data_IF_692127236510
#
_entry.id   IF_692127236510
#
_cell.length_a   1.000
_cell.length_b   1.000
_cell.length_c   1.000
_cell.angle_alpha   90.00
_cell.angle_beta   90.00
_cell.angle_gamma   90.00
#
_symmetry.space_group_name_H-M   'P 1'
#
loop_
_entity.id
_entity.type
_entity.pdbx_description
1 polymer ?
#
# COMPACT_ATOMS: atom_id res chain seq x y z
N UNK A 1 -25.11 18.46 47.37
CA UNK A 1 -24.47 18.71 46.09
C UNK A 1 -23.74 18.10 45.67
N UNK A 2 -24.52 17.24 44.32
CA UNK A 2 -23.52 16.93 43.22
C UNK A 2 -22.66 17.33 42.45
N UNK A 3 -21.07 16.56 42.81
CA UNK A 3 -20.18 17.41 41.80
C UNK A 3 -19.95 16.45 41.03
N UNK A 4 -20.35 16.86 39.68
CA UNK A 4 -19.93 16.87 38.23
C UNK A 4 -19.03 17.63 37.59
N UNK A 5 -17.67 16.91 38.25
CA UNK A 5 -16.20 17.32 36.59
C UNK A 5 -16.43 16.22 34.95
N UNK A 6 -17.00 17.18 34.49
CA UNK A 6 -16.73 16.55 32.75
C UNK A 6 -15.44 17.34 32.86
N UNK A 7 -14.50 16.76 31.99
CA UNK A 7 -14.87 15.96 30.49
C UNK A 7 -13.80 16.44 29.74
N UNK A 8 -12.88 15.56 29.16
CA UNK A 8 -11.22 15.93 28.33
C UNK A 8 -11.16 17.09 28.04
N UNK A 9 -9.72 16.93 27.54
CA UNK A 9 -8.64 16.69 26.44
C UNK A 9 -8.02 16.15 25.68
N UNK A 10 -8.28 15.67 24.96
CA UNK A 10 -7.37 14.79 24.48
C UNK A 10 -6.71 15.88 23.40
N UNK A 11 -5.38 15.82 23.39
CA UNK A 11 -4.67 16.63 22.94
C UNK A 11 -4.78 17.12 21.56
N UNK A 12 -4.90 18.00 20.91
CA UNK A 12 -5.24 17.98 19.53
C UNK A 12 -3.69 17.85 18.90
N UNK A 13 -3.31 16.87 18.19
CA UNK A 13 -1.87 16.98 17.85
C UNK A 13 -1.55 18.08 16.03
N UNK A 14 -1.07 18.93 16.45
CA UNK A 14 -0.80 20.40 15.40
C UNK A 14 -0.45 19.67 14.39
N UNK A 15 0.00 18.54 13.83
CA UNK A 15 0.69 17.87 12.80
C UNK A 15 2.14 17.66 12.95
N UNK A 16 2.58 16.55 12.22
CA UNK A 16 3.86 16.53 11.96
C UNK A 16 4.82 17.86 11.03
N UNK A 17 5.86 18.09 11.72
CA UNK A 17 6.57 19.13 10.90
C UNK A 17 7.65 18.00 10.18
N UNK A 18 7.82 18.55 9.04
CA UNK A 18 8.91 17.31 8.14
C UNK A 18 9.88 18.12 7.35
N UNK A 19 10.85 18.21 8.00
CA UNK A 19 12.03 19.27 7.55
C UNK A 19 12.91 18.85 6.15
N UNK A 20 13.00 19.46 4.68
CA UNK A 20 14.35 19.17 3.75
C UNK A 20 15.39 20.31 4.26
N UNK A 21 16.35 19.94 4.55
CA UNK A 21 17.49 20.91 4.79
C UNK A 21 18.15 20.57 3.54
N UNK A 22 19.26 19.79 3.13
CA UNK A 22 19.89 20.18 2.54
C UNK A 22 20.45 18.17 1.77
N UNK A 23 20.69 18.56 0.47
CA UNK A 23 21.39 17.30 0.21
C UNK A 23 22.94 17.87 -0.48
N UNK A 24 24.15 16.57 -0.35
CA UNK A 24 25.44 16.55 -1.25
C UNK A 24 25.32 15.61 -2.17
N UNK A 25 26.57 15.90 -2.65
CA UNK A 25 27.08 14.85 -3.82
C UNK A 25 25.98 14.43 -4.73
N UNK A 26 24.39 14.89 -5.21
CA UNK A 26 23.95 14.50 -6.00
C UNK A 26 24.39 14.41 -7.26
N UNK A 27 23.87 13.94 -8.29
CA UNK A 27 24.20 12.96 -9.51
C UNK A 27 24.08 14.18 -10.35
N UNK A 28 24.86 14.67 -10.97
CA UNK A 28 24.75 15.41 -12.45
C UNK A 28 24.18 14.56 -13.75
N UNK A 29 22.82 15.21 -13.63
CA UNK A 29 21.97 14.76 -14.97
C UNK A 29 21.41 15.51 -15.92
N UNK A 30 21.91 16.67 -15.87
CA UNK A 30 22.42 17.85 -17.66
C UNK A 30 23.78 17.37 -17.82
N UNK A 31 23.64 18.13 -18.87
CA UNK A 31 24.61 17.92 -19.92
C UNK A 31 25.66 18.62 -19.40
N UNK A 32 25.73 19.72 -18.30
CA UNK A 32 26.39 20.77 -17.86
C UNK A 32 27.13 19.93 -16.84
N UNK A 33 26.84 18.72 -16.66
CA UNK A 33 27.87 18.69 -15.45
C UNK A 33 27.15 18.55 -14.14
N UNK A 34 25.89 19.49 -13.99
CA UNK A 34 25.14 19.81 -12.52
C UNK A 34 23.86 19.50 -13.35
N UNK A 35 22.70 19.63 -11.87
CA UNK A 35 21.38 19.30 -11.99
C UNK A 35 20.96 20.23 -12.04
N UNK A 36 19.44 20.46 -11.69
CA UNK A 36 18.73 21.69 -11.04
C UNK A 36 17.47 20.78 -9.90
N UNK A 37 18.59 20.51 -8.74
CA UNK A 37 17.40 20.06 -7.61
C UNK A 37 16.54 20.41 -7.22
N UNK A 38 15.04 19.80 -7.03
CA UNK A 38 14.14 19.44 -6.18
C UNK A 38 13.52 18.63 -5.22
N UNK A 39 12.78 18.63 -4.38
CA UNK A 39 12.74 17.08 -3.80
C UNK A 39 11.04 17.49 -3.81
N UNK A 40 10.38 16.35 -3.87
CA UNK A 40 8.97 16.04 -3.68
C UNK A 40 8.76 15.27 -2.41
N UNK A 41 8.07 15.77 -1.11
CA UNK A 41 7.81 15.06 0.06
C UNK A 41 6.56 14.33 0.12
N UNK A 42 6.13 13.40 0.60
CA UNK A 42 4.46 12.61 0.54
C UNK A 42 4.65 11.53 1.45
N UNK A 43 3.54 11.80 2.18
CA UNK A 43 3.54 10.04 3.06
C UNK A 43 2.94 9.06 2.13
N UNK A 44 2.96 7.46 2.18
CA UNK A 44 2.58 6.58 1.79
C UNK A 44 1.02 6.72 2.14
N UNK A 45 0.68 6.95 2.97
CA UNK A 45 -0.71 7.01 3.48
C UNK A 45 -1.94 7.90 3.06
N UNK A 46 -1.49 9.17 2.29
CA UNK A 46 -1.84 10.02 1.05
C UNK A 46 -0.94 10.47 0.06
N UNK A 47 -0.89 9.37 -0.58
CA UNK A 47 -0.18 10.06 -2.30
C UNK A 47 -0.45 11.42 -2.67
N UNK A 48 -1.67 11.63 -2.43
CA UNK A 48 -2.39 12.82 -3.44
C UNK A 48 -2.05 14.03 -2.27
N UNK A 49 -1.72 13.81 -1.36
CA UNK A 49 -0.68 15.24 -0.36
C UNK A 49 0.98 15.19 -0.70
N UNK A 50 1.29 15.80 -1.89
CA UNK A 50 2.66 16.04 -2.15
C UNK A 50 2.82 18.02 -1.82
N UNK A 51 4.37 17.43 -1.40
CA UNK A 51 4.59 19.07 -1.27
C UNK A 51 6.21 18.96 -2.13
N UNK A 52 6.31 20.31 -2.52
CA UNK A 52 7.77 20.47 -2.93
C UNK A 52 8.32 21.45 -3.19
N UNK A 53 10.01 21.37 -2.84
CA UNK A 53 10.55 22.50 -2.56
C UNK A 53 10.90 23.59 -3.74
N UNK A 54 11.62 24.36 -3.86
CA UNK A 54 11.70 25.32 -4.82
C UNK A 54 12.81 24.47 -5.55
N UNK A 55 12.99 24.82 -6.71
CA UNK A 55 14.16 24.58 -7.63
C UNK A 55 15.55 25.01 -7.48
N UNK A 56 16.74 24.65 -7.10
CA UNK A 56 17.80 25.11 -6.97
C UNK A 56 18.42 24.56 -8.21
N UNK A 57 18.82 25.88 -9.21
CA UNK A 57 19.75 25.63 -10.28
C UNK A 57 21.17 25.62 -10.46
N UNK A 58 21.43 24.10 -11.07
CA UNK A 58 23.38 24.12 -11.78
C UNK A 58 24.02 24.02 -9.95
N UNK A 59 23.43 23.17 -9.62
CA UNK A 59 23.76 22.83 -8.38
C UNK A 59 23.76 21.05 -8.39
N UNK A 60 25.24 20.68 -7.31
CA UNK A 60 24.86 18.89 -7.01
C UNK A 60 24.90 18.90 -5.42
N UNK A 61 24.77 19.97 -4.59
CA UNK A 61 24.64 20.63 -3.55
C UNK A 61 23.52 21.55 -2.96
N UNK A 62 22.62 21.15 -3.18
CA UNK A 62 21.55 22.24 -2.31
C UNK A 62 21.17 22.47 -1.41
N UNK A 63 20.75 23.26 -0.84
CA UNK A 63 20.61 24.32 0.38
C UNK A 63 19.03 24.35 0.69
N UNK A 64 18.15 23.92 0.73
CA UNK A 64 16.66 23.82 0.80
C UNK A 64 16.36 24.93 1.71
N UNK A 65 16.54 23.99 3.21
CA UNK A 65 15.63 24.80 4.32
C UNK A 65 14.25 25.05 4.14
N UNK A 66 13.60 24.12 3.78
CA UNK A 66 12.12 23.99 3.97
C UNK A 66 11.45 23.22 4.69
N UNK A 67 10.53 22.96 5.15
CA UNK A 67 9.41 22.70 6.18
C UNK A 67 7.88 22.75 5.70
N UNK A 68 7.45 21.44 5.75
CA UNK A 68 5.78 20.61 5.86
C UNK A 68 5.32 20.31 6.68
N UNK A 69 3.97 20.52 6.94
CA UNK A 69 3.41 19.76 7.94
C UNK A 69 2.06 18.76 7.35
N UNK A 70 2.19 17.55 7.97
CA UNK A 70 1.71 16.65 7.57
C UNK A 70 0.59 16.17 8.83
N UNK A 71 -0.46 15.82 8.99
CA UNK A 71 -1.51 15.84 9.67
C UNK A 71 -1.43 13.90 9.73
N UNK A 72 -1.02 13.32 10.44
CA UNK A 72 -0.57 11.98 10.72
C UNK A 72 -0.63 11.39 11.81
N UNK A 73 -2.35 10.55 12.07
CA UNK A 73 -2.76 10.34 13.16
C UNK A 73 -2.01 9.12 13.58
N UNK A 74 -1.90 8.66 15.39
CA UNK A 74 -1.16 7.69 15.55
C UNK A 74 -1.73 6.32 15.18
N UNK A 75 -2.77 6.00 14.44
CA UNK A 75 -2.88 4.88 13.76
C UNK A 75 -2.35 4.99 12.44
N UNK A 76 -1.92 5.57 12.02
CA UNK A 76 -1.08 6.00 10.45
C UNK A 76 0.50 5.98 10.88
N UNK A 77 1.09 6.33 11.82
CA UNK A 77 2.23 6.30 12.55
C UNK A 77 3.12 5.08 12.14
N UNK A 78 2.41 3.85 12.04
CA UNK A 78 2.54 2.18 12.40
C UNK A 78 2.66 1.43 10.76
N UNK A 79 2.25 2.31 9.79
CA UNK A 79 1.74 1.98 8.55
C UNK A 79 2.71 2.77 7.71
N UNK A 80 2.14 4.25 7.79
CA UNK A 80 3.05 5.43 6.80
C UNK A 80 4.70 5.47 6.51
N UNK A 81 5.17 5.61 5.49
CA UNK A 81 6.37 5.59 5.28
C UNK A 81 6.59 6.87 4.68
N UNK A 82 7.41 7.93 5.02
CA UNK A 82 7.74 9.25 4.62
C UNK A 82 8.53 9.25 3.16
N UNK A 83 8.05 9.73 2.36
CA UNK A 83 9.09 9.83 1.15
C UNK A 83 9.48 11.01 -0.07
N UNK A 84 10.51 10.83 0.05
CA UNK A 84 11.43 11.72 -0.09
C UNK A 84 12.42 11.93 -1.07
N UNK A 85 11.71 11.67 -2.40
CA UNK A 85 11.97 12.32 -3.90
C UNK A 85 13.17 13.22 -4.53
N UNK A 86 14.20 12.84 -5.01
CA UNK A 86 14.98 14.38 -5.13
C UNK A 86 15.13 14.30 -7.16
N UNK A 87 14.26 15.42 -7.54
CA UNK A 87 14.73 15.37 -9.02
C UNK A 87 14.86 16.45 -9.82
N UNK A 88 15.86 16.27 -10.76
CA UNK A 88 16.22 16.95 -11.52
C UNK A 88 15.84 17.89 -12.62
N UNK A 89 14.74 18.78 -12.53
CA UNK A 89 14.17 19.95 -13.11
C UNK A 89 14.53 20.22 -14.52
N UNK A 90 13.83 19.77 -15.77
CA UNK A 90 14.08 19.98 -17.06
C UNK A 90 12.58 20.97 -17.88
N UNK A 91 13.33 21.94 -18.33
CA UNK A 91 12.32 22.90 -18.78
C UNK A 91 11.63 22.37 -20.02
N UNK A 92 11.71 21.52 -20.90
CA UNK A 92 11.52 20.83 -21.84
C UNK A 92 11.27 19.20 -22.39
N UNK A 93 11.35 18.65 -21.44
CA UNK A 93 11.36 17.33 -21.12
C UNK A 93 10.89 16.91 -19.30
N UNK A 94 10.39 15.39 -19.71
CA UNK A 94 10.06 15.29 -18.32
C UNK A 94 11.40 14.50 -17.33
N UNK A 95 11.04 15.20 -16.28
CA UNK A 95 12.27 15.61 -14.83
C UNK A 95 12.61 14.29 -14.59
N UNK A 96 14.32 14.22 -14.22
CA UNK A 96 14.84 12.76 -14.16
C UNK A 96 15.18 12.91 -12.51
N UNK A 97 14.51 11.78 -11.91
CA UNK A 97 14.85 11.40 -10.81
C UNK A 97 16.07 10.93 -10.58
N UNK A 98 17.03 11.37 -9.68
CA UNK A 98 18.00 11.56 -9.25
C UNK A 98 17.98 10.16 -7.85
N UNK A 99 17.67 10.31 -7.14
CA UNK A 99 17.14 9.05 -6.24
C UNK A 99 16.04 9.85 -4.83
N UNK A 100 15.89 8.52 -4.29
CA UNK A 100 14.59 8.62 -2.87
C UNK A 100 14.94 7.74 -1.54
N UNK A 101 14.69 8.58 -0.58
CA UNK A 101 14.86 8.08 1.12
C UNK A 101 13.46 7.75 1.09
N UNK A 102 13.16 6.53 1.76
CA UNK A 102 12.11 6.05 2.33
C UNK A 102 12.20 5.95 3.96
N UNK A 103 11.16 6.33 4.41
CA UNK A 103 11.28 6.47 6.05
C UNK A 103 10.04 5.67 6.55
N UNK A 104 10.13 4.71 7.15
CA UNK A 104 8.87 4.64 8.07
C UNK A 104 8.56 4.91 9.29
N UNK A 105 7.51 5.85 9.47
CA UNK A 105 6.85 6.52 10.66
C UNK A 105 7.09 5.09 11.73
N UNK A 106 6.93 4.30 11.32
CA UNK A 106 7.12 3.43 13.01
C UNK A 106 8.15 3.48 13.68
N UNK A 107 9.31 3.44 12.96
CA UNK A 107 11.11 3.35 13.47
C UNK A 107 11.25 4.90 13.49
N UNK A 108 10.44 6.25 13.65
CA UNK A 108 10.71 7.57 13.82
C UNK A 108 9.90 7.87 15.63
N UNK A 109 11.14 8.25 16.37
CA UNK A 109 10.51 8.88 17.47
C UNK A 109 10.03 10.06 17.35
N UNK A 110 8.51 10.47 17.00
CA UNK A 110 7.83 11.65 16.46
C UNK A 110 7.75 12.52 17.35
N UNK A 111 7.89 12.17 18.88
CA UNK A 111 7.86 12.87 20.54
C UNK A 111 9.16 14.30 20.59
N UNK A 112 10.34 13.98 19.63
CA UNK A 112 11.59 14.71 19.71
C UNK A 112 12.07 15.34 18.04
N UNK A 113 12.69 15.63 18.12
CA UNK A 113 13.45 16.44 17.02
C UNK A 113 14.50 15.92 16.53
N UNK A 114 14.33 14.88 15.65
CA UNK A 114 15.27 14.56 15.31
C UNK A 114 15.88 14.99 13.81
N UNK A 115 17.20 14.84 13.39
CA UNK A 115 17.82 15.50 12.16
C UNK A 115 18.51 14.12 11.97
N UNK A 116 19.06 13.60 10.63
CA UNK A 116 19.94 12.95 10.23
C UNK A 116 20.06 13.16 8.70
N UNK A 117 21.06 12.83 8.23
CA UNK A 117 21.49 12.58 6.86
C UNK A 117 21.40 11.09 6.43
N UNK A 118 20.40 10.73 5.48
CA UNK A 118 19.98 9.69 4.51
C UNK A 118 20.82 9.32 2.90
N UNK A 119 21.18 8.60 2.78
CA UNK A 119 21.70 8.04 1.61
C UNK A 119 20.49 7.77 0.47
N UNK A 120 20.61 8.49 -0.35
CA UNK A 120 19.82 8.40 -1.83
C UNK A 120 20.34 7.01 -2.35
N UNK A 121 18.90 5.91 -1.91
CA UNK A 121 18.39 4.54 -3.04
C UNK A 121 18.53 5.16 -4.69
N UNK A 122 18.81 4.70 -5.66
CA UNK A 122 18.50 4.59 -6.74
C UNK A 122 16.72 4.42 -6.51
N UNK A 123 16.28 5.54 -7.61
CA UNK A 123 14.49 5.66 -7.27
C UNK A 123 14.08 4.08 -7.40
N UNK A 124 13.62 3.55 -6.73
CA UNK A 124 13.17 2.47 -6.30
C UNK A 124 11.95 2.03 -6.56
N UNK A 125 11.35 2.13 -7.66
CA UNK A 125 10.24 2.17 -7.55
C UNK A 125 8.69 2.60 -6.60
N UNK A 126 9.22 4.01 -5.84
CA UNK A 126 8.07 4.35 -5.09
C UNK A 126 7.07 5.34 -5.43
N UNK A 127 7.29 5.35 -7.02
CA UNK A 127 5.79 5.23 -7.04
C UNK A 127 5.04 4.09 -6.65
N UNK A 128 4.67 3.79 -5.48
CA UNK A 128 3.60 2.71 -5.44
C UNK A 128 2.54 3.32 -6.57
N UNK A 129 2.61 2.30 -7.52
CA UNK A 129 1.88 2.54 -8.82
C UNK A 129 0.51 1.96 -7.69
N UNK A 130 -0.34 2.56 -7.89
CA UNK A 130 -1.97 2.75 -7.02
C UNK A 130 -2.65 1.51 -7.69
N UNK A 131 -2.66 0.09 -7.25
CA UNK A 131 -2.55 -1.18 -7.82
C UNK A 131 -4.13 -1.04 -7.69
N UNK A 132 -5.13 -0.08 -7.25
CA UNK A 132 -6.01 -0.16 -6.89
C UNK A 132 -7.11 -0.36 -6.07
N UNK A 133 -7.92 -0.24 -5.82
CA UNK A 133 -8.85 -0.56 -4.50
C UNK A 133 -10.28 -1.47 -4.73
N UNK A 134 -10.60 -2.02 -3.70
CA UNK A 134 -11.10 -3.08 -3.99
C UNK A 134 -12.21 -3.31 -3.00
N UNK A 135 -13.49 -3.94 -3.19
CA UNK A 135 -14.49 -3.41 -1.88
C UNK A 135 -15.12 -4.80 -1.35
N UNK A 136 -15.11 -5.65 -0.98
CA UNK A 136 -15.74 -6.40 -0.41
C UNK A 136 -16.63 -6.73 0.96
N UNK A 137 -17.72 -7.90 1.33
CA UNK A 137 -17.76 -7.86 2.60
C UNK A 137 -17.29 -9.33 3.27
N UNK A 138 -17.39 -8.88 4.22
CA UNK A 138 -16.68 -10.41 5.26
C UNK A 138 -18.42 -11.08 6.26
N UNK A 139 -18.72 -12.03 6.60
CA UNK A 139 -19.26 -12.50 7.27
C UNK A 139 -18.78 -13.88 7.75
N UNK A 140 -18.91 -13.87 9.33
CA UNK A 140 -18.36 -15.57 10.02
C UNK A 140 -19.60 -15.42 10.91
N UNK A 141 -19.96 -16.86 10.63
CA UNK A 141 -21.56 -17.69 11.73
C UNK A 141 -20.79 -18.88 12.13
N UNK A 142 -20.39 -18.60 13.47
CA UNK A 142 -19.96 -19.66 13.94
C UNK A 142 -20.75 -21.12 14.31
N UNK A 143 -21.71 -20.74 14.34
CA UNK A 143 -22.68 -21.82 14.54
C UNK A 143 -22.84 -22.85 13.66
N UNK A 144 -22.90 -22.59 12.14
CA UNK A 144 -22.45 -23.00 11.03
C UNK A 144 -20.91 -23.09 10.37
N UNK A 145 -19.80 -22.97 11.03
CA UNK A 145 -18.69 -22.60 10.79
C UNK A 145 -18.63 -22.26 9.24
N UNK A 146 -19.60 -20.99 8.80
CA UNK A 146 -19.52 -20.46 7.39
C UNK A 146 -18.74 -19.20 7.23
N UNK A 147 -17.79 -19.19 6.70
CA UNK A 147 -16.85 -18.02 6.36
C UNK A 147 -17.53 -17.22 4.95
N UNK A 148 -18.53 -16.22 4.76
CA UNK A 148 -18.90 -15.97 3.18
C UNK A 148 -18.19 -14.61 3.23
N UNK A 149 -17.59 -14.26 1.92
CA UNK A 149 -16.59 -13.21 1.47
C UNK A 149 -17.49 -12.93 0.29
N UNK A 150 -18.21 -11.87 0.24
CA UNK A 150 -18.64 -11.29 -1.30
C UNK A 150 -17.71 -9.49 -1.54
N UNK A 151 -17.39 -10.57 -2.96
CA UNK A 151 -16.49 -9.12 -3.71
C UNK A 151 -17.83 -8.55 -4.68
N UNK A 152 -17.71 -7.64 -3.97
CA UNK A 152 -18.06 -6.23 -4.25
C UNK A 152 -17.86 -5.75 -6.10
N UNK A 153 -16.62 -4.44 -5.61
CA UNK A 153 -16.22 -3.80 -6.88
C UNK A 153 -15.11 -3.60 -6.74
N UNK A 154 -14.07 -3.46 -7.60
CA UNK A 154 -12.93 -2.25 -7.38
C UNK A 154 -13.11 -1.23 -8.41
N UNK A 155 -12.01 -0.21 -8.08
CA UNK A 155 -11.80 0.82 -8.61
C UNK A 155 -10.46 1.38 -9.04
N UNK A 156 -10.14 2.12 -9.88
CA UNK A 156 -8.76 2.47 -10.11
C UNK A 156 -7.72 1.95 -10.21
N UNK A 157 -8.06 0.64 -11.22
CA UNK A 157 -6.83 -0.55 -10.86
C UNK A 157 -5.89 -0.10 -11.67
N UNK A 158 -4.76 -0.68 -11.36
CA UNK A 158 -3.30 -0.45 -12.25
C UNK A 158 -3.69 -1.06 -14.04
N UNK A 159 -3.76 0.03 -14.91
CA UNK A 159 -3.18 -0.66 -16.29
C UNK A 159 -2.44 -1.62 -16.80
N UNK A 160 -2.93 -2.74 -17.16
CA UNK A 160 -1.51 -4.26 -17.32
C UNK A 160 -1.84 -4.45 -18.74
N UNK A 161 -2.32 -4.06 -19.41
CA UNK A 161 -2.68 -4.28 -21.22
C UNK A 161 -2.27 -2.88 -22.10
N UNK A 162 -1.62 -3.31 -22.72
CA UNK A 162 -1.75 -2.36 -23.84
C UNK A 162 -2.19 -1.41 -24.11
N UNK A 163 -3.49 -1.72 -24.57
CA UNK A 163 -4.99 -1.09 -24.62
C UNK A 163 -5.18 0.18 -23.72
N UNK A 164 -4.49 0.25 -22.81
CA UNK A 164 -4.88 1.00 -21.72
C UNK A 164 -6.12 0.34 -21.09
N UNK A 165 -6.28 -0.74 -20.71
CA UNK A 165 -7.42 -1.42 -19.65
C UNK A 165 -6.57 -2.69 -19.15
N UNK A 166 -7.60 -3.56 -18.37
CA UNK A 166 -7.80 -4.85 -18.04
C UNK A 166 -8.92 -5.20 -18.45
N UNK A 167 -8.42 -6.64 -18.05
CA UNK A 167 -10.02 -7.86 -17.81
C UNK A 167 -9.72 -8.59 -16.70
N UNK A 168 -10.25 -7.50 -15.57
CA UNK A 168 -10.01 -8.20 -14.05
C UNK A 168 -10.62 -9.06 -13.25
N UNK A 169 -10.39 -10.16 -12.79
CA UNK A 169 -10.85 -10.84 -12.34
C UNK A 169 -10.28 -11.07 -10.95
N UNK A 170 -10.89 -11.98 -9.43
CA UNK A 170 -10.69 -11.88 -8.02
C UNK A 170 -10.81 -13.35 -7.78
N UNK A 171 -9.32 -13.57 -6.98
CA UNK A 171 -9.16 -14.89 -6.65
C UNK A 171 -9.52 -14.44 -5.26
N UNK A 172 -10.29 -15.19 -4.31
CA UNK A 172 -10.47 -15.67 -2.65
C UNK A 172 -9.57 -16.75 -2.60
N UNK A 173 -8.72 -16.91 -1.54
CA UNK A 173 -7.95 -18.07 -1.25
C UNK A 173 -7.94 -17.95 0.15
N UNK A 174 -8.12 -19.21 0.83
CA UNK A 174 -7.78 -19.50 2.26
C UNK A 174 -6.37 -20.30 2.42
N UNK A 175 -5.87 -19.59 3.57
CA UNK A 175 -4.28 -20.09 3.80
C UNK A 175 -4.18 -20.56 5.44
N UNK A 176 -3.83 -22.17 5.56
CA UNK A 176 -4.14 -22.64 6.78
C UNK A 176 -2.74 -22.95 7.23
N UNK A 177 -1.94 -22.36 8.63
CA UNK A 177 -0.91 -22.29 8.92
C UNK A 177 0.20 -22.71 7.60
N UNK A 178 -0.04 -21.05 7.18
CA UNK A 178 1.45 -21.31 5.73
C UNK A 178 0.99 -22.10 4.25
N UNK A 179 0.25 -23.01 4.87
CA UNK A 179 -0.19 -23.98 3.27
C UNK A 179 -1.54 -23.35 2.65
N UNK A 180 -1.48 -23.18 1.82
CA UNK A 180 -2.77 -22.93 0.83
C UNK A 180 -3.56 -24.12 1.15
N UNK A 181 -5.09 -23.72 1.28
CA UNK A 181 -5.96 -24.41 1.52
C UNK A 181 -7.32 -24.38 0.67
N UNK A 182 -7.82 -23.76 0.62
CA UNK A 182 -9.13 -23.47 -0.25
C UNK A 182 -9.23 -21.93 -0.92
N UNK A 183 -9.68 -22.36 -2.09
CA UNK A 183 -9.43 -21.07 -3.34
C UNK A 183 -10.91 -21.16 -4.09
N UNK A 184 -11.04 -20.30 -4.66
CA UNK A 184 -12.05 -19.49 -5.58
C UNK A 184 -12.03 -18.11 -6.22
N UNK A 185 -12.87 -18.00 -7.34
CA UNK A 185 -12.51 -16.58 -8.34
C UNK A 185 -13.73 -16.29 -8.83
N UNK A 186 -13.61 -15.03 -9.30
CA UNK A 186 -14.66 -14.34 -9.64
C UNK A 186 -14.63 -14.90 -11.17
N UNK A 187 -16.11 -14.15 -12.12
CA UNK A 187 -16.00 -14.09 -13.39
C UNK A 187 -14.78 -12.81 -13.80
N UNK A 188 -14.59 -13.27 -15.01
CA UNK A 188 -13.52 -11.89 -15.50
C UNK A 188 -14.44 -10.63 -16.02
N UNK A 189 -14.13 -9.48 -15.60
CA UNK A 189 -14.91 -8.16 -16.23
C UNK A 189 -14.10 -7.82 -17.25
N UNK A 190 -14.61 -7.19 -18.86
CA UNK A 190 -13.85 -7.22 -19.42
C UNK A 190 -13.54 -5.65 -19.95
N UNK A 191 -12.18 -5.49 -20.04
CA UNK A 191 -11.71 -3.81 -20.56
C UNK A 191 -12.17 -2.50 -19.90
N UNK A 192 -11.89 -2.58 -18.20
CA UNK A 192 -12.32 -1.86 -17.37
C UNK A 192 -11.48 -1.74 -16.18
N UNK A 193 -11.18 -0.74 -15.56
CA UNK A 193 -10.08 -0.19 -14.62
C UNK A 193 -11.18 -0.28 -13.41
N UNK A 194 -12.52 -0.34 -13.31
CA UNK A 194 -13.40 -0.08 -12.41
C UNK A 194 -14.49 -1.75 -12.42
N UNK A 195 -14.09 -2.46 -12.44
CA UNK A 195 -15.54 -4.04 -12.24
C UNK A 195 -16.08 -3.76 -11.34
N UNK A 196 -17.45 -4.31 -11.40
CA UNK A 196 -18.58 -4.48 -10.62
C UNK A 196 -18.66 -5.82 -10.61
N UNK A 197 -18.32 -6.77 -9.44
CA UNK A 197 -18.46 -8.43 -9.33
C UNK A 197 -20.08 -9.22 -8.91
N UNK A 198 -20.27 -8.49 -7.43
CA UNK A 198 -21.22 -8.91 -6.48
C UNK A 198 -21.32 -10.36 -6.79
N UNK A 199 -20.12 -10.50 -6.44
CA UNK A 199 -19.84 -12.39 -5.98
C UNK A 199 -19.97 -13.01 -4.98
N UNK A 200 -21.12 -13.88 -4.49
CA UNK A 200 -20.71 -14.32 -3.04
C UNK A 200 -19.70 -15.81 -3.02
N UNK A 201 -18.68 -15.73 -2.18
CA UNK A 201 -17.99 -16.69 -1.75
C UNK A 201 -18.27 -17.57 -0.12
N UNK A 202 -18.64 -18.85 0.02
CA UNK A 202 -18.83 -19.52 0.80
C UNK A 202 -17.62 -20.33 1.16
N UNK A 203 -16.81 -20.49 2.12
CA UNK A 203 -16.21 -21.75 3.04
C UNK A 203 -16.39 -22.04 4.47
N UNK A 204 -16.52 -23.51 4.53
CA UNK A 204 -16.82 -23.94 5.57
C UNK A 204 -15.02 -23.84 6.39
N UNK A 205 -15.20 -23.10 7.50
CA UNK A 205 -13.98 -22.36 8.07
C UNK A 205 -14.52 -23.04 9.64
N UNK A 206 -14.41 -24.00 10.41
CA UNK A 206 -14.32 -24.68 12.21
C UNK A 206 -14.15 -23.37 12.75
N UNK A 207 -14.37 -23.21 13.89
CA UNK A 207 -14.22 -22.13 14.71
C UNK A 207 -12.77 -22.20 15.68
N UNK A 208 -12.26 -23.24 16.09
CA UNK A 208 -11.13 -23.83 16.16
C UNK A 208 -9.91 -23.14 15.38
N UNK A 209 -10.50 -23.37 13.77
CA UNK A 209 -9.53 -22.58 13.00
C UNK A 209 -9.53 -21.58 12.24
N UNK A 210 -10.17 -20.77 12.60
CA UNK A 210 -10.69 -19.19 12.48
C UNK A 210 -9.21 -18.60 13.04
N UNK A 211 -8.83 -18.59 13.71
CA UNK A 211 -7.62 -17.91 14.28
C UNK A 211 -6.06 -18.06 13.61
N UNK A 212 -6.06 -19.26 12.48
CA UNK A 212 -4.98 -19.50 12.18
C UNK A 212 -4.92 -19.80 10.36
N UNK A 213 -6.65 -18.85 10.02
CA UNK A 213 -6.55 -18.80 8.93
C UNK A 213 -6.32 -17.31 7.87
N UNK A 214 -5.57 -17.17 7.05
CA UNK A 214 -5.21 -16.07 6.56
C UNK A 214 -5.94 -16.04 5.29
N UNK A 215 -7.39 -15.24 4.81
CA UNK A 215 -7.66 -14.96 3.78
C UNK A 215 -7.28 -14.09 2.84
N UNK A 216 -6.78 -14.32 1.69
CA UNK A 216 -6.18 -13.50 1.19
C UNK A 216 -7.23 -13.25 -0.21
N UNK A 217 -6.96 -11.93 -0.64
CA UNK A 217 -7.90 -11.48 -1.65
C UNK A 217 -6.76 -11.41 -2.90
N UNK A 218 -6.76 -11.50 -3.97
CA UNK A 218 -5.60 -10.96 -4.91
C UNK A 218 -6.68 -10.64 -6.33
N UNK A 219 -6.12 -9.19 -6.99
CA UNK A 219 -6.95 -8.62 -8.57
C UNK A 219 -5.76 -9.17 -9.25
N UNK A 220 -6.29 -10.01 -10.36
CA UNK A 220 -5.59 -10.11 -11.54
C UNK A 220 -6.60 -9.82 -12.66
N UNK A 221 -5.51 -9.59 -13.85
CA UNK A 221 -5.97 -9.54 -15.02
C UNK A 221 -5.68 -10.79 -16.51
N UNK A 222 -6.39 -10.54 -16.47
CA UNK A 222 -6.90 -11.95 -17.92
C UNK A 222 -6.45 -11.77 -19.07
N UNK A 223 -4.96 -12.27 -19.57
CA UNK A 223 -4.21 -12.01 -20.99
C UNK A 223 -5.16 -13.35 -21.71
N UNK A 224 -5.08 -12.74 -22.82
CA UNK A 224 -5.46 -13.50 -23.78
C UNK A 224 -4.72 -15.03 -24.68
N UNK A 225 -3.28 -14.20 -24.68
CA UNK A 225 -2.18 -15.00 -25.43
C UNK A 225 -1.07 -15.20 -24.33
N UNK A 226 -0.92 -14.62 -23.39
CA UNK A 226 0.05 -14.37 -22.37
C UNK A 226 -0.70 -14.99 -20.78
N UNK A 227 0.63 -15.42 -19.67
CA UNK A 227 0.15 -15.76 -18.89
C UNK A 227 -0.77 -14.37 -17.87
N UNK A 228 -1.79 -14.74 -17.49
CA UNK A 228 -2.57 -13.91 -16.93
C UNK A 228 -1.58 -13.40 -15.74
N UNK A 229 -1.73 -11.95 -15.47
CA UNK A 229 -0.43 -11.26 -14.83
C UNK A 229 -1.41 -10.42 -13.38
N UNK A 230 -0.55 -10.51 -12.47
CA UNK A 230 -1.13 -10.33 -11.31
C UNK A 230 -1.26 -8.87 -10.81
N UNK A 231 -2.10 -8.53 -10.58
CA UNK A 231 -2.36 -6.27 -10.32
C UNK A 231 -2.30 -6.33 -8.96
N UNK A 232 -2.46 -7.06 -8.59
CA UNK A 232 -2.22 -6.74 -6.95
C UNK A 232 -2.86 -7.51 -5.87
N UNK A 233 -2.53 -7.22 -4.09
CA UNK A 233 -2.96 -8.53 -3.42
C UNK A 233 -2.73 -7.89 -1.90
N UNK A 234 -3.99 -8.47 -1.11
CA UNK A 234 -4.22 -8.63 0.24
C UNK A 234 -4.75 -9.39 1.27
N UNK A 235 -4.49 -9.42 2.53
CA UNK A 235 -4.46 -10.32 3.64
C UNK A 235 -5.08 -9.50 4.25
N UNK A 236 -5.87 -10.98 5.24
CA UNK A 236 -7.05 -10.48 6.23
C UNK A 236 -6.86 -11.67 7.26
N UNK A 237 -6.28 -11.69 7.95
CA UNK A 237 -6.32 -12.04 9.57
C UNK A 237 -5.98 -11.49 10.54
N UNK A 238 -6.04 -12.61 11.96
CA UNK A 238 -5.28 -12.20 13.08
C UNK A 238 -4.27 -11.55 13.09
N UNK A 239 -3.56 -11.68 12.13
CA UNK A 239 -1.70 -11.17 11.53
C UNK A 239 -1.92 -10.29 11.07
N UNK A 240 -3.01 -9.81 10.18
CA UNK A 240 -2.71 -8.51 9.71
C UNK A 240 -2.38 -7.11 10.73
N UNK A 241 -2.09 -6.53 9.84
CA UNK A 241 -1.90 -4.94 10.21
C UNK A 241 -3.06 -4.08 10.04
N UNK A 242 -3.32 -2.81 11.04
CA UNK A 242 -4.54 -1.74 10.25
C UNK A 242 -6.27 -1.90 9.75
N UNK A 243 -5.98 -1.50 8.47
CA UNK A 243 -7.33 -1.62 7.83
C UNK A 243 -8.17 -3.30 7.93
N UNK A 244 -6.90 -4.30 7.59
CA UNK A 244 -7.33 -5.34 6.89
C UNK A 244 -7.24 -6.36 8.59
N UNK A 245 -6.91 -5.80 9.40
CA UNK A 245 -6.83 -6.03 11.00
C UNK A 245 -8.27 -6.25 11.66
N UNK A 246 -8.73 -4.64 11.18
CA UNK A 246 -10.29 -4.39 11.68
C UNK A 246 -11.21 -4.64 11.22
N UNK A 247 -10.99 -4.91 9.65
CA UNK A 247 -11.95 -5.51 9.04
C UNK A 247 -12.21 -6.88 9.35
N UNK A 248 -10.88 -7.60 9.50
CA UNK A 248 -11.29 -8.79 10.27
C UNK A 248 -11.89 -9.41 11.71
N UNK A 249 -11.35 -8.52 12.61
CA UNK A 249 -11.98 -8.31 14.18
C UNK A 249 -13.13 -7.61 13.85
N UNK A 250 -14.04 -7.12 12.98
CA UNK A 250 -15.27 -6.48 13.39
C UNK A 250 -15.86 -7.08 12.67
N UNK A 251 -15.38 -8.32 11.95
CA UNK A 251 -16.15 -9.79 11.18
C UNK A 251 -16.57 -10.72 12.37
N UNK A 252 -15.53 -10.72 13.36
CA UNK A 252 -15.43 -11.64 14.06
C UNK A 252 -16.42 -11.26 15.40
N UNK A 253 -16.32 -10.10 15.75
CA UNK A 253 -17.09 -9.29 16.57
C UNK A 253 -18.58 -9.45 16.14
N UNK A 254 -18.59 -9.30 14.97
CA UNK A 254 -20.47 -9.65 14.30
C UNK A 254 -20.86 -10.61 13.09
N UNK A 255 -20.88 -11.94 14.13
CA UNK A 255 -20.87 -13.18 13.68
C UNK A 255 -22.19 -13.20 12.44
N UNK A 256 -23.18 -12.27 12.38
CA UNK A 256 -24.46 -12.38 11.66
C UNK A 256 -24.80 -11.48 10.65
N UNK A 257 -23.64 -10.23 10.79
CA UNK A 257 -23.91 -9.20 10.07
C UNK A 257 -23.39 -9.03 8.73
N UNK A 258 -23.22 -9.01 7.60
CA UNK A 258 -21.92 -8.80 6.29
C UNK A 258 -21.45 -7.23 6.97
N UNK A 259 -19.98 -7.22 6.81
CA UNK A 259 -19.36 -5.93 7.08
C UNK A 259 -18.36 -6.02 5.62
N UNK A 260 -19.21 -4.48 5.06
CA UNK A 260 -18.21 -4.21 3.73
C UNK A 260 -16.82 -3.20 4.15
N UNK A 261 -16.26 -3.37 3.57
CA UNK A 261 -14.99 -2.59 3.62
C UNK A 261 -14.20 -1.77 2.32
N UNK A 262 -13.36 -0.94 2.14
CA UNK A 262 -12.54 -1.04 1.23
C UNK A 262 -11.47 -0.99 1.59
N UNK A 263 -10.06 -1.48 0.22
CA UNK A 263 -9.18 -1.92 1.00
C UNK A 263 -8.03 -2.06 -0.03
N UNK A 264 -7.08 -1.03 -0.06
CA UNK A 264 -6.03 -0.35 -0.78
C UNK A 264 -5.19 -2.42 -1.32
N UNK A 265 -4.90 -2.26 -3.12
CA UNK A 265 -4.37 -3.32 -3.06
C UNK A 265 -2.74 -2.93 -2.74
N UNK A 266 -1.69 -4.02 -2.36
CA UNK A 266 -0.24 -3.94 -2.21
C UNK A 266 0.23 -4.89 -3.17
N UNK A 267 1.55 -4.82 -3.21
CA UNK A 267 2.12 -5.31 -4.27
C UNK A 267 2.19 -6.68 -3.28
N UNK A 268 2.75 -7.89 -4.81
CA UNK A 268 2.41 -9.07 -4.78
C UNK A 268 3.88 -9.61 -3.77
N UNK A 269 5.22 -9.17 -3.69
CA UNK A 269 5.96 -9.44 -3.14
C UNK A 269 6.08 -9.38 -2.11
N UNK A 270 5.39 -8.24 -1.40
CA UNK A 270 4.88 -7.86 -0.13
C UNK A 270 4.47 -8.73 0.99
N UNK A 271 3.03 -9.05 0.16
CA UNK A 271 2.65 -9.81 0.64
C UNK A 271 2.74 -11.30 0.74
N UNK A 272 3.10 -11.61 -0.11
CA UNK A 272 3.79 -13.06 -0.57
C UNK A 272 4.87 -13.21 1.06
N UNK A 273 6.06 -12.63 1.09
CA UNK A 273 7.00 -12.33 1.94
C UNK A 273 6.37 -12.21 3.02
N UNK A 274 5.63 -11.71 3.45
CA UNK A 274 4.80 -11.19 5.12
C UNK A 274 3.57 -12.87 5.25
N UNK A 275 2.96 -13.43 4.63
CA UNK A 275 2.62 -14.39 4.62
C UNK A 275 3.93 -15.82 4.64
N UNK A 276 5.32 -15.47 4.63
CA UNK A 276 5.90 -16.55 4.54
C UNK A 276 5.79 -17.92 3.36
N UNK A 277 5.47 -17.56 2.03
CA UNK A 277 4.93 -18.16 1.04
C UNK A 277 6.19 -18.03 0.05
N UNK A 278 6.38 -19.53 -0.33
CA UNK A 278 7.83 -19.64 -0.83
C UNK A 278 7.55 -18.88 -2.54
N UNK A 279 8.32 -17.90 -2.46
CA UNK A 279 8.88 -17.52 -4.32
C UNK A 279 9.16 -18.76 -4.48
N UNK A 280 8.26 -19.08 -6.02
CA UNK A 280 9.08 -20.13 -6.85
C UNK A 280 10.30 -19.31 -7.57
N UNK A 281 11.04 -19.62 -7.05
CA UNK A 281 12.75 -19.72 -7.64
C UNK A 281 12.45 -20.12 -8.60
N UNK A 282 12.47 -19.48 -9.96
CA UNK A 282 12.60 -19.97 -11.04
C UNK A 282 14.40 -20.57 -11.26
N UNK A 283 14.65 -21.34 -11.34
CA UNK A 283 16.19 -22.00 -11.57
C UNK A 283 16.79 -21.29 -12.77
N UNK A 284 17.92 -20.94 -12.51
CA UNK A 284 18.21 -20.93 -13.82
C UNK A 284 18.54 -22.00 -14.77
N UNK A 285 17.99 -22.07 -16.08
CA UNK A 285 17.80 -22.81 -17.53
C UNK A 285 19.72 -23.17 -17.31
N UNK A 286 19.92 -24.34 -17.41
CA UNK A 286 21.38 -25.13 -17.86
C UNK A 286 21.67 -24.02 -19.25
N UNK A 287 23.07 -23.25 -19.12
CA UNK A 287 23.13 -22.85 -20.24
C UNK A 287 23.76 -24.26 -20.88
N UNK A 288 23.58 -24.15 -21.99
CA UNK A 288 23.84 -25.30 -22.86
C UNK A 288 25.19 -25.01 -23.76
#
# INVERSE_FOLDING_TARGET
>A
GKNRRRGGRGGKWDGTLIGVKQAADLKAMDSGGTSDPYVIVFLTSDIRKKYETKVHRKTLNPVYNESFIFQVSQAEVTEAILVMQVYDFNRFSKHDIIGEVCLPLVDVDLQHVMEQWLDLSPAGKIEQEHLGEICFSLRYVPSTSKLTVVILEAKKLKVMDADGLSDPYVKVQLILNKKKWKKKKTSVKKNTLSPYFNEAFVFEVPFNLIQNVDLVISVWDRDKVTKDDQIGKLFLSCRATGNQLRHWSDMLANPRRPIAQWHSLQPVEVIDKTLGLKTRFKLPLPTS
#
